data_IF_994186243686
#
_entry.id   IF_994186243686
#
_cell.length_a   1.000
_cell.length_b   1.000
_cell.length_c   1.000
_cell.angle_alpha   90.00
_cell.angle_beta   90.00
_cell.angle_gamma   90.00
#
_symmetry.space_group_name_H-M   'P 1'
#
loop_
_entity.id
_entity.type
_entity.pdbx_description
1 polymer ?
#
# COMPACT_ATOMS: atom_id res chain seq x y z
N UNK A 1 17.16 12.90 6.99
CA UNK A 1 16.82 11.97 6.28
C UNK A 1 15.74 11.48 5.58
N UNK A 2 15.67 10.87 4.46
CA UNK A 2 14.76 10.60 3.36
C UNK A 2 13.91 9.90 3.90
N UNK A 3 12.44 10.36 3.42
CA UNK A 3 10.97 9.38 4.15
C UNK A 3 10.38 8.35 3.64
N UNK A 4 10.28 8.83 2.07
CA UNK A 4 10.38 7.78 1.04
C UNK A 4 11.42 7.53 0.06
N UNK A 5 11.59 6.32 -0.58
CA UNK A 5 12.44 6.38 -1.94
C UNK A 5 11.09 5.62 -3.16
N UNK A 6 11.66 6.57 -3.95
CA UNK A 6 10.49 6.44 -5.27
C UNK A 6 11.35 6.13 -6.01
N UNK A 7 11.28 5.30 -7.16
CA UNK A 7 11.67 4.77 -8.26
C UNK A 7 10.44 5.24 -9.33
N UNK A 8 10.75 5.93 -10.33
CA UNK A 8 9.45 6.21 -11.27
C UNK A 8 9.66 5.94 -12.78
N UNK A 9 9.56 4.77 -13.50
CA UNK A 9 9.83 4.73 -14.61
C UNK A 9 9.00 4.28 -15.83
N UNK A 10 8.85 4.78 -16.95
CA UNK A 10 7.46 5.07 -17.38
C UNK A 10 6.25 5.23 -17.08
N UNK A 11 4.88 4.94 -17.05
CA UNK A 11 3.73 4.89 -16.22
C UNK A 11 3.82 4.04 -15.02
N UNK A 12 4.96 3.66 -14.49
CA UNK A 12 4.96 2.68 -13.16
C UNK A 12 6.13 3.24 -12.26
N UNK A 13 4.95 3.63 -11.29
CA UNK A 13 5.96 4.39 -9.43
C UNK A 13 5.61 3.61 -8.38
N UNK A 14 7.33 3.27 -8.22
CA UNK A 14 7.24 2.28 -7.50
C UNK A 14 7.99 3.33 -5.84
N UNK A 15 7.49 2.67 -4.56
CA UNK A 15 7.42 3.72 -3.57
C UNK A 15 8.15 2.63 -2.16
N UNK A 16 9.38 3.03 -1.51
CA UNK A 16 9.61 2.09 -0.10
C UNK A 16 9.70 3.20 0.80
N UNK A 17 8.42 3.24 1.84
CA UNK A 17 8.58 4.20 2.94
C UNK A 17 9.94 3.77 4.27
N UNK A 18 10.45 5.18 4.34
CA UNK A 18 11.04 4.66 5.43
C UNK A 18 10.57 4.64 6.67
N UNK A 19 11.37 4.15 8.04
CA UNK A 19 10.78 4.55 9.17
C UNK A 19 10.64 5.69 9.75
N UNK A 20 11.56 6.95 9.36
CA UNK A 20 10.53 8.14 9.64
C UNK A 20 9.49 8.87 8.85
N UNK A 21 8.68 8.04 8.20
CA UNK A 21 7.27 8.41 7.49
C UNK A 21 6.85 8.04 8.77
N UNK A 22 6.32 7.20 9.92
CA UNK A 22 6.22 6.21 10.53
C UNK A 22 5.12 5.24 10.60
N UNK A 23 4.72 4.01 11.22
CA UNK A 23 3.96 3.72 11.00
C UNK A 23 2.96 3.43 10.21
N UNK A 24 3.29 2.83 9.04
CA UNK A 24 1.78 1.96 7.95
C UNK A 24 0.70 0.80 8.43
N UNK A 25 1.19 -0.14 9.51
CA UNK A 25 0.40 -1.12 9.95
C UNK A 25 -0.82 -0.59 10.35
N UNK A 26 -2.03 -0.90 10.14
CA UNK A 26 -2.75 -1.33 10.81
C UNK A 26 -3.22 -2.28 12.18
N UNK A 27 -2.54 -3.04 12.03
CA UNK A 27 -2.48 -4.02 12.96
C UNK A 27 -1.86 -3.87 14.69
N UNK A 28 -1.23 -2.76 14.68
CA UNK A 28 -0.47 -2.09 16.03
C UNK A 28 -1.28 -0.98 16.58
N UNK A 29 -0.96 -0.87 17.78
CA UNK A 29 -1.49 0.12 19.03
C UNK A 29 -0.92 1.60 18.40
N UNK A 30 -1.17 1.88 17.08
CA UNK A 30 -1.27 2.98 16.68
C UNK A 30 -2.96 3.37 16.20
N UNK A 31 -3.46 4.42 16.32
CA UNK A 31 -4.27 4.99 15.52
C UNK A 31 -4.95 4.61 14.47
N UNK A 32 -5.83 3.96 14.00
CA UNK A 32 -6.29 4.05 12.43
C UNK A 32 -6.05 4.84 11.74
N UNK A 33 -6.82 6.19 12.24
CA UNK A 33 -6.74 7.29 11.50
C UNK A 33 -5.71 8.20 11.44
N UNK A 34 -4.78 7.93 12.04
CA UNK A 34 -3.16 8.50 11.66
C UNK A 34 -2.56 7.33 10.78
N UNK A 35 -2.52 5.99 10.57
CA UNK A 35 -2.29 5.10 9.18
C UNK A 35 -3.03 5.75 8.42
N UNK A 36 -4.48 6.28 8.68
CA UNK A 36 -5.06 6.07 7.32
C UNK A 36 -4.48 7.52 6.38
N UNK A 37 -4.38 8.79 7.29
CA UNK A 37 -4.04 10.18 7.05
C UNK A 37 -2.45 10.11 6.71
N UNK A 38 -1.86 8.99 6.51
CA UNK A 38 0.13 8.53 6.05
C UNK A 38 -0.51 7.86 4.77
N UNK A 39 -1.15 6.92 4.52
CA UNK A 39 -2.04 6.92 3.44
C UNK A 39 -2.17 7.52 2.37
N UNK A 40 -3.50 8.34 2.65
CA UNK A 40 -3.80 9.95 1.86
C UNK A 40 -2.64 11.14 1.53
N UNK A 41 -1.92 11.48 2.25
CA UNK A 41 -0.66 12.24 2.10
C UNK A 41 0.31 11.19 0.88
N UNK A 42 0.73 9.99 0.97
CA UNK A 42 1.26 9.27 -0.19
C UNK A 42 0.52 9.72 -1.46
N UNK A 43 -0.93 9.06 -0.97
CA UNK A 43 -1.34 8.96 -2.54
C UNK A 43 -1.69 10.62 -3.14
N UNK A 44 -1.84 11.47 -2.13
CA UNK A 44 -2.15 13.06 -2.50
C UNK A 44 -0.52 13.36 -3.58
N UNK A 45 0.53 13.03 -2.82
CA UNK A 45 1.88 13.34 -3.15
C UNK A 45 2.43 13.05 -4.33
N UNK A 46 1.71 11.87 -4.35
CA UNK A 46 2.55 11.00 -5.94
C UNK A 46 0.99 11.03 -6.66
N UNK A 47 0.10 11.82 -6.97
CA UNK A 47 -1.38 11.84 -7.70
C UNK A 47 -1.86 10.15 -7.98
N UNK A 48 -2.27 9.57 -6.76
CA UNK A 48 -2.89 8.19 -6.58
C UNK A 48 -3.88 8.33 -6.03
N UNK A 49 -5.07 7.34 -6.41
CA UNK A 49 -6.02 7.29 -5.19
C UNK A 49 -6.10 6.39 -4.69
N UNK A 50 -6.51 7.04 -2.94
CA UNK A 50 -6.06 6.22 -1.84
C UNK A 50 -7.09 5.15 -1.47
N UNK A 51 -8.52 5.30 -2.56
CA UNK A 51 -9.47 4.01 -2.68
C UNK A 51 -9.20 2.94 -3.78
N UNK A 52 -7.87 3.34 -4.25
CA UNK A 52 -7.40 2.03 -5.04
C UNK A 52 -6.05 1.54 -4.83
N UNK A 53 -5.38 1.60 -3.35
CA UNK A 53 -4.82 1.19 -2.40
C UNK A 53 -5.15 -0.34 -2.29
N UNK A 54 -4.48 -1.39 -2.69
CA UNK A 54 -4.94 -2.81 -2.08
C UNK A 54 -4.29 -3.43 -1.33
N UNK A 55 -4.95 -3.12 -0.14
CA UNK A 55 -4.20 -3.61 1.16
C UNK A 55 -4.50 -5.21 1.66
N UNK A 56 -3.59 -6.23 1.97
CA UNK A 56 -3.78 -7.63 2.21
C UNK A 56 -3.66 -7.89 3.43
N UNK A 57 -3.94 -8.91 4.54
CA UNK A 57 -4.33 -9.53 5.79
C UNK A 57 -2.83 -10.78 5.20
N UNK A 58 -1.58 -10.22 5.93
CA UNK A 58 -0.59 -10.73 5.39
C UNK A 58 -0.46 -12.28 6.54
N UNK A 59 -0.32 -13.30 6.34
CA UNK A 59 -0.42 -14.54 6.97
C UNK A 59 0.89 -15.41 6.85
N UNK A 60 2.08 -14.68 6.05
CA UNK A 60 3.28 -15.61 5.78
C UNK A 60 2.93 -16.93 4.98
N UNK A 61 1.77 -16.64 4.07
CA UNK A 61 1.80 -17.96 3.33
C UNK A 61 2.25 -17.55 1.93
N UNK A 62 1.95 -18.25 0.49
CA UNK A 62 2.47 -18.08 -0.65
C UNK A 62 1.13 -17.63 -2.11
N UNK A 63 0.05 -17.50 -0.86
CA UNK A 63 -1.24 -17.06 -1.84
C UNK A 63 -0.97 -15.58 -2.93
N UNK A 64 -1.44 -15.38 -3.92
CA UNK A 64 -1.12 -14.12 -4.74
C UNK A 64 -2.74 -13.81 -4.46
N UNK A 65 -3.08 -12.22 -4.69
CA UNK A 65 -4.15 -11.82 -4.90
C UNK A 65 -4.21 -11.14 -6.47
N UNK A 66 -5.18 -11.10 -6.75
CA UNK A 66 -5.32 -10.61 -8.44
C UNK A 66 -6.51 -9.46 -8.27
N UNK A 67 -5.68 -8.32 -8.04
CA UNK A 67 -6.60 -6.98 -7.94
C UNK A 67 -6.89 -6.72 -9.34
N UNK A 68 -8.22 -6.32 -9.78
CA UNK A 68 -8.75 -5.57 -10.95
C UNK A 68 -9.66 -4.54 -10.63
N UNK A 69 -10.32 -3.70 -11.80
CA UNK A 69 -11.28 -3.05 -11.37
C UNK A 69 -11.98 -2.73 -10.49
N UNK A 70 -12.84 -4.38 -10.20
CA UNK A 70 -13.71 -4.76 -8.88
C UNK A 70 -13.28 -4.81 -7.93
N UNK A 71 -11.73 -4.57 -7.40
CA UNK A 71 -11.64 -4.34 -6.16
C UNK A 71 -12.20 -3.41 -5.23
N UNK A 72 -12.47 -3.72 -4.02
CA UNK A 72 -13.08 -2.87 -2.91
C UNK A 72 -12.10 -2.27 -2.25
N UNK A 73 -12.25 -1.07 -1.74
CA UNK A 73 -11.22 -0.67 -0.89
C UNK A 73 -11.61 -1.06 0.37
N UNK A 74 -11.02 -1.49 1.06
CA UNK A 74 -11.50 -2.21 2.73
C UNK A 74 -11.15 -4.24 2.54
N UNK A 75 -11.22 -4.27 1.62
CA UNK A 75 -11.16 -5.97 1.23
C UNK A 75 -9.84 -6.42 1.50
N UNK A 76 -9.45 -7.06 2.45
CA UNK A 76 -7.84 -7.51 3.10
C UNK A 76 -7.78 -8.79 2.44
N UNK A 77 -7.81 -9.00 1.72
CA UNK A 77 -7.61 -10.74 1.52
C UNK A 77 -6.46 -11.12 2.47
N UNK A 78 -6.73 -12.45 2.36
CA UNK A 78 -5.61 -12.76 3.42
C UNK A 78 -4.50 -13.72 2.33
N UNK A 79 -3.86 -13.12 2.13
CA UNK A 79 -2.74 -13.31 0.90
C UNK A 79 -1.40 -12.67 1.40
N UNK A 80 -0.04 -12.92 0.65
CA UNK A 80 1.14 -12.26 0.67
C UNK A 80 1.85 -11.67 -0.23
N UNK A 81 0.95 -11.54 -1.52
CA UNK A 81 1.39 -11.07 -2.83
C UNK A 81 0.09 -10.57 -3.65
N UNK A 82 0.21 -9.50 -3.87
CA UNK A 82 -0.89 -9.00 -4.60
C UNK A 82 -0.43 -8.92 -6.22
N UNK A 83 -1.21 -8.99 -7.01
CA UNK A 83 -0.66 -8.32 -8.81
C UNK A 83 -2.16 -7.96 -9.61
N UNK A 84 -1.30 -6.65 -10.50
CA UNK A 84 -2.54 -6.50 -10.97
C UNK A 84 -2.28 -5.57 -12.60
N UNK A 85 -2.60 -5.74 -13.45
CA UNK A 85 -2.59 -5.03 -15.33
C UNK A 85 -3.36 -3.85 -15.07
N UNK A 86 -4.07 -3.17 -14.11
CA UNK A 86 -4.83 -2.17 -14.20
C UNK A 86 -4.35 -1.22 -13.61
N UNK A 87 -4.21 -0.12 -14.79
CA UNK A 87 -3.80 1.42 -14.23
C UNK A 87 -4.30 1.90 -13.58
N UNK A 88 -3.72 2.81 -12.28
CA UNK A 88 -4.55 3.25 -11.41
C UNK A 88 -4.30 2.48 -9.93
N UNK A 89 -4.65 1.10 -9.76
CA UNK A 89 -4.21 0.51 -8.90
C UNK A 89 -2.89 0.81 -7.82
N UNK A 90 -3.14 1.04 -6.75
CA UNK A 90 -1.71 0.62 -6.19
C UNK A 90 -1.49 -0.77 -5.18
N UNK A 91 -0.93 -1.21 -5.26
CA UNK A 91 -0.21 -2.85 -4.26
C UNK A 91 0.64 -2.25 -3.58
N UNK A 92 -0.49 -2.49 -2.26
CA UNK A 92 0.40 -2.62 -0.52
C UNK A 92 0.86 -3.34 -0.14
N UNK A 93 2.14 -3.35 0.08
CA UNK A 93 2.60 -4.52 1.61
C UNK A 93 3.45 -4.00 2.58
N UNK A 94 3.25 -4.90 3.79
CA UNK A 94 3.76 -3.72 4.70
C UNK A 94 5.02 -4.66 5.59
N UNK A 95 6.02 -4.10 5.69
CA UNK A 95 7.46 -4.98 6.42
C UNK A 95 7.95 -4.42 7.24
N UNK A 96 8.24 -4.74 8.61
CA UNK A 96 9.15 -4.92 9.57
C UNK A 96 10.30 -6.41 10.43
N UNK A 97 10.91 -6.39 10.00
CA UNK A 97 12.06 -6.65 10.37
C UNK A 97 13.10 -6.19 11.24
#
# INVERSE_FOLDING_TARGET
MRQVCVNQENDIIQLFTTRYFGNMSHAREENKENVDKRFEKIANKFNMDVNRMVFLNQVHGTDVFVADESYIRGEKPACDAAVTNVPGICLVTIHAD
#
